data_IF_457273848357
#
_entry.id   IF_457273848357
#
_cell.length_a   1.000
_cell.length_b   1.000
_cell.length_c   1.000
_cell.angle_alpha   90.00
_cell.angle_beta   90.00
_cell.angle_gamma   90.00
#
_symmetry.space_group_name_H-M   'P 1'
#
loop_
_entity.id
_entity.type
_entity.pdbx_description
1 polymer ?
#
# COMPACT_ATOMS: atom_id res chain seq x y z
N UNK A 1 -9.89 11.98 59.62
CA UNK A 1 -9.08 12.74 58.37
C UNK A 1 -9.47 11.58 57.82
N UNK A 2 -10.08 12.19 56.43
CA UNK A 2 -10.27 11.58 55.00
C UNK A 2 -9.26 11.44 53.92
N UNK A 3 -9.55 10.40 52.97
CA UNK A 3 -8.46 10.20 52.06
C UNK A 3 -8.88 11.37 50.78
N UNK A 4 -7.63 11.38 50.69
CA UNK A 4 -7.80 12.80 49.56
C UNK A 4 -8.25 11.91 47.94
N UNK A 5 -8.55 12.31 46.85
CA UNK A 5 -9.32 11.57 45.80
C UNK A 5 -7.98 11.44 45.00
N UNK A 6 -8.25 10.65 43.93
CA UNK A 6 -7.02 10.68 42.51
C UNK A 6 -7.01 11.88 41.35
N UNK A 7 -6.42 12.34 41.17
CA UNK A 7 -5.64 13.62 40.05
C UNK A 7 -6.66 12.95 38.87
N UNK A 8 -7.44 13.78 38.24
CA UNK A 8 -8.43 13.74 37.42
C UNK A 8 -7.37 13.73 35.97
N UNK A 9 -7.43 13.18 34.55
CA UNK A 9 -6.50 13.58 33.55
C UNK A 9 -6.80 14.39 32.85
N UNK A 10 -5.24 15.15 32.54
CA UNK A 10 -5.66 16.51 31.84
C UNK A 10 -5.98 16.41 30.73
N UNK A 11 -6.54 17.79 30.36
CA UNK A 11 -7.39 18.00 28.77
C UNK A 11 -6.23 17.14 27.87
N UNK A 12 -6.67 17.03 26.29
CA UNK A 12 -6.03 16.70 25.70
C UNK A 12 -5.37 17.59 25.14
N UNK A 13 -4.07 16.87 24.83
CA UNK A 13 -3.03 17.87 23.35
C UNK A 13 -3.44 17.95 22.14
N UNK A 14 -3.73 18.41 21.76
CA UNK A 14 -4.23 19.16 20.14
C UNK A 14 -2.84 17.93 19.21
N UNK A 15 -3.57 17.26 18.98
CA UNK A 15 -2.30 16.32 17.72
C UNK A 15 -2.17 17.30 17.02
N UNK A 16 -0.97 17.67 16.14
CA UNK A 16 -0.81 18.46 15.67
C UNK A 16 -1.14 17.98 13.99
N UNK A 17 -1.66 18.88 13.74
CA UNK A 17 -2.70 17.99 11.92
C UNK A 17 -1.38 17.80 11.03
N UNK A 18 -0.77 16.75 10.82
CA UNK A 18 0.11 15.87 9.50
C UNK A 18 -0.34 16.63 8.66
N UNK A 19 0.68 16.52 7.59
CA UNK A 19 0.22 16.74 6.03
C UNK A 19 0.14 15.94 5.51
N UNK A 20 -0.10 14.54 5.44
CA UNK A 20 -0.73 13.40 5.22
C UNK A 20 -2.07 13.69 5.45
N UNK A 21 -2.84 13.79 6.81
CA UNK A 21 -3.54 14.20 6.99
C UNK A 21 -4.31 15.43 6.15
N UNK A 22 -4.22 16.21 5.67
CA UNK A 22 -4.28 17.44 5.34
C UNK A 22 -4.74 16.86 3.65
N UNK A 23 -3.19 16.51 3.06
CA UNK A 23 -3.49 16.06 1.67
C UNK A 23 -4.54 15.12 1.67
N UNK A 24 -4.51 14.01 2.32
CA UNK A 24 -6.04 13.05 2.69
C UNK A 24 -7.58 13.60 2.53
N UNK A 25 -7.36 15.03 3.34
CA UNK A 25 -8.41 15.79 3.37
C UNK A 25 -8.86 16.79 1.99
N UNK A 26 -7.89 17.44 1.42
CA UNK A 26 -7.66 17.50 0.36
C UNK A 26 -8.61 16.99 -0.86
N UNK A 27 -7.87 15.76 -1.09
CA UNK A 27 -8.34 14.54 -1.84
C UNK A 27 -10.15 14.47 -1.62
N UNK A 28 -10.03 13.98 -0.32
CA UNK A 28 -11.49 13.78 -0.03
C UNK A 28 -12.53 14.70 -0.68
N UNK A 29 -12.02 15.95 -0.20
CA UNK A 29 -13.09 17.41 -1.03
C UNK A 29 -12.81 17.48 -2.02
N UNK A 30 -12.62 16.83 -2.72
CA UNK A 30 -12.85 16.70 -4.40
C UNK A 30 -12.41 18.41 -4.71
N UNK A 31 -11.90 19.12 -4.55
CA UNK A 31 -11.31 20.52 -5.04
C UNK A 31 -10.56 20.52 -6.00
N UNK A 32 -10.83 20.48 -6.96
CA UNK A 32 -10.16 21.02 -7.80
C UNK A 32 -10.94 21.71 -9.11
N UNK A 33 -11.40 22.76 -8.17
CA UNK A 33 -11.45 24.29 -8.57
C UNK A 33 -11.40 24.93 -10.14
N UNK A 34 -11.94 24.88 -10.87
CA UNK A 34 -10.79 25.91 -12.01
C UNK A 34 -11.62 27.07 -11.80
N UNK A 35 -10.64 28.22 -11.31
CA UNK A 35 -10.41 29.70 -11.51
C UNK A 35 -10.86 29.81 -12.98
N UNK A 36 -12.17 29.98 -13.69
CA UNK A 36 -12.37 31.21 -14.32
C UNK A 36 -13.29 31.63 -13.83
N UNK A 37 -13.13 33.11 -14.39
CA UNK A 37 -13.83 34.15 -13.20
C UNK A 37 -15.00 34.07 -13.60
N UNK A 38 -15.97 33.87 -12.62
CA UNK A 38 -17.26 35.51 -12.02
C UNK A 38 -17.70 34.91 -10.72
N UNK A 39 -17.59 35.41 -9.88
CA UNK A 39 -19.09 35.83 -9.25
C UNK A 39 -19.01 34.95 -7.68
N UNK A 40 -18.77 35.43 -6.37
CA UNK A 40 -18.84 34.67 -5.22
C UNK A 40 -19.25 33.54 -4.45
N UNK A 41 -17.88 32.98 -4.04
CA UNK A 41 -18.28 32.64 -2.82
C UNK A 41 -16.73 32.67 -1.98
N UNK A 42 -17.56 33.55 -0.94
CA UNK A 42 -16.63 34.10 -0.15
C UNK A 42 -15.98 33.24 1.25
N UNK A 43 -14.67 32.88 1.18
CA UNK A 43 -14.30 32.17 2.46
C UNK A 43 -12.32 32.59 2.44
N UNK A 44 -11.34 33.07 3.39
CA UNK A 44 -10.53 34.02 2.94
C UNK A 44 -10.23 35.26 2.48
N UNK A 45 -10.98 36.40 2.64
CA UNK A 45 -10.03 37.38 2.66
C UNK A 45 -10.40 38.66 4.05
N UNK A 46 -9.49 37.72 4.79
CA UNK A 46 -8.88 38.77 6.10
C UNK A 46 -7.64 38.43 6.28
N UNK A 47 -6.64 38.67 6.06
CA UNK A 47 -4.87 38.85 6.50
C UNK A 47 -4.19 40.01 5.43
N UNK A 48 -4.46 41.17 5.93
CA UNK A 48 -3.14 42.02 5.89
C UNK A 48 -1.72 41.62 4.93
N UNK A 49 -1.78 42.78 4.10
CA UNK A 49 -0.42 43.60 3.77
C UNK A 49 0.16 43.45 5.07
N UNK A 50 1.30 42.33 5.14
CA UNK A 50 2.40 42.71 6.40
C UNK A 50 3.36 41.47 5.45
N UNK A 51 4.45 41.48 5.20
CA UNK A 51 5.35 40.99 3.88
C UNK A 51 6.00 39.94 5.40
N UNK A 52 5.77 38.93 5.83
CA UNK A 52 5.93 37.97 6.41
C UNK A 52 6.13 36.87 5.19
N UNK A 53 7.56 36.61 5.28
CA UNK A 53 7.99 35.58 5.23
C UNK A 53 7.36 33.92 5.77
N UNK A 54 6.34 33.68 5.16
CA UNK A 54 5.49 32.22 5.54
C UNK A 54 6.96 31.09 5.90
N UNK A 55 6.95 30.79 7.04
CA UNK A 55 7.67 29.53 7.37
C UNK A 55 7.49 28.48 6.65
N UNK A 56 8.60 28.26 5.66
CA UNK A 56 8.39 26.86 4.85
C UNK A 56 7.81 25.64 5.71
N UNK A 57 6.74 24.86 5.53
CA UNK A 57 5.80 23.68 6.25
C UNK A 57 6.93 23.20 6.25
N UNK A 58 6.83 22.89 8.19
CA UNK A 58 7.89 21.82 8.54
C UNK A 58 7.91 20.10 7.31
N UNK A 59 9.31 20.00 7.44
CA UNK A 59 9.60 18.83 6.78
C UNK A 59 8.69 17.79 7.44
N UNK A 60 8.79 16.69 6.35
CA UNK A 60 7.89 15.33 6.13
C UNK A 60 8.10 14.50 7.50
N UNK A 61 8.08 14.87 8.88
CA UNK A 61 9.05 13.99 9.74
C UNK A 61 7.61 14.00 11.01
N UNK A 62 6.56 13.26 10.27
CA UNK A 62 5.58 13.23 10.99
C UNK A 62 4.66 11.49 10.78
N UNK A 63 5.85 10.83 10.53
CA UNK A 63 5.71 9.18 10.54
C UNK A 63 6.10 8.51 8.71
N UNK A 64 7.30 9.00 8.23
CA UNK A 64 7.37 9.05 6.73
C UNK A 64 8.51 8.16 6.62
N UNK A 65 8.56 7.29 7.60
CA UNK A 65 9.66 6.14 7.88
C UNK A 65 8.96 5.47 6.92
N UNK A 66 10.26 4.79 5.91
CA UNK A 66 9.38 3.55 4.93
C UNK A 66 8.35 2.76 5.53
N UNK A 67 8.20 1.68 4.73
CA UNK A 67 7.12 0.67 5.61
C UNK A 67 8.17 -0.55 5.40
N UNK A 68 8.64 -0.59 6.63
CA UNK A 68 9.25 -1.60 7.28
C UNK A 68 9.16 -3.13 5.97
N UNK A 69 10.17 -4.26 5.81
CA UNK A 69 9.84 -4.91 5.08
C UNK A 69 9.87 -6.27 5.87
N UNK A 70 9.38 -7.31 5.66
CA UNK A 70 9.27 -8.42 6.52
C UNK A 70 9.29 -9.91 5.35
N UNK A 71 9.15 -10.77 6.25
CA UNK A 71 9.36 -11.79 5.36
C UNK A 71 8.08 -12.10 4.61
N UNK A 72 8.07 -12.96 3.47
CA UNK A 72 7.13 -13.44 2.86
C UNK A 72 6.19 -14.45 3.36
N UNK A 73 6.99 -15.41 4.29
CA UNK A 73 6.67 -16.42 4.46
C UNK A 73 5.99 -17.97 3.65
N UNK A 74 5.42 -18.89 4.16
CA UNK A 74 5.71 -19.98 2.79
C UNK A 74 4.22 -19.93 2.13
N UNK A 75 3.82 -19.22 2.26
CA UNK A 75 2.24 -19.37 1.84
C UNK A 75 2.25 -18.49 0.36
N UNK A 76 3.01 -17.96 -0.16
CA UNK A 76 3.31 -16.91 -1.14
C UNK A 76 2.98 -17.74 -2.45
N UNK A 77 1.98 -17.04 -3.55
CA UNK A 77 1.55 -18.25 -4.61
C UNK A 77 1.98 -16.97 -5.67
N UNK A 78 2.62 -16.51 -6.82
CA UNK A 78 2.55 -16.34 -7.71
C UNK A 78 1.50 -16.32 -8.68
N UNK A 79 1.00 -14.89 -9.57
CA UNK A 79 -0.17 -15.25 -10.52
C UNK A 79 -1.64 -14.71 -9.50
N UNK A 80 -1.55 -14.27 -8.72
CA UNK A 80 -2.87 -13.96 -8.52
C UNK A 80 -3.25 -13.19 -8.92
N UNK A 81 -4.92 -13.15 -8.92
CA UNK A 81 -5.90 -12.69 -9.95
C UNK A 81 -6.34 -11.20 -9.81
N UNK A 82 -6.33 -10.11 -10.78
CA UNK A 82 -6.32 -9.02 -10.35
C UNK A 82 -7.71 -8.70 -9.78
N UNK A 83 -7.65 -8.73 -8.36
CA UNK A 83 -8.90 -7.89 -7.79
C UNK A 83 -9.13 -7.42 -6.68
N UNK A 84 -9.66 -6.50 -5.91
CA UNK A 84 -9.44 -5.87 -4.55
C UNK A 84 -10.76 -6.43 -3.82
N UNK A 85 -11.42 -7.22 -4.48
CA UNK A 85 -12.32 -8.19 -3.60
C UNK A 85 -12.29 -9.52 -3.09
N UNK A 86 -11.72 -9.71 -2.59
CA UNK A 86 -11.50 -11.62 -2.06
C UNK A 86 -12.34 -12.36 -1.48
N UNK A 87 -13.66 -11.67 -1.55
CA UNK A 87 -14.93 -12.51 -0.97
C UNK A 87 -16.08 -12.86 -2.01
N UNK A 88 -16.91 -14.28 -1.72
CA UNK A 88 -18.12 -13.92 -2.65
C UNK A 88 -19.10 -14.05 -1.62
N UNK A 89 -20.35 -13.73 -2.22
CA UNK A 89 -21.53 -13.83 -1.18
C UNK A 89 -21.25 -15.35 -0.39
N UNK A 90 -21.58 -15.25 0.65
CA UNK A 90 -21.35 -16.57 1.55
C UNK A 90 -20.42 -16.90 1.93
N UNK A 91 -19.48 -16.55 2.06
CA UNK A 91 -17.41 -16.16 2.15
C UNK A 91 -17.68 -16.24 4.01
N UNK A 92 -17.27 -17.14 4.80
CA UNK A 92 -17.32 -17.29 6.29
C UNK A 92 -16.51 -16.26 6.50
N UNK A 93 -16.67 -15.93 8.30
CA UNK A 93 -15.90 -14.74 8.72
C UNK A 93 -16.33 -13.32 8.71
N UNK A 94 -15.53 -12.64 9.68
CA UNK A 94 -15.99 -11.36 10.27
C UNK A 94 -15.54 -10.51 8.61
N UNK A 95 -16.53 -9.23 8.19
CA UNK A 95 -16.65 -8.72 7.14
C UNK A 95 -15.28 -8.17 7.45
N UNK A 96 -14.34 -7.46 6.61
CA UNK A 96 -13.49 -6.89 6.53
C UNK A 96 -12.77 -5.90 5.81
N UNK A 97 -13.12 -4.44 5.67
CA UNK A 97 -12.48 -3.49 4.57
C UNK A 97 -11.29 -3.30 5.13
N UNK A 98 -10.02 -3.10 4.17
CA UNK A 98 -8.91 -2.37 4.24
C UNK A 98 -8.72 -1.41 3.12
N UNK A 99 -8.28 -0.08 3.80
CA UNK A 99 -8.15 1.02 3.05
C UNK A 99 -7.14 1.52 3.25
N UNK A 100 -6.57 2.46 2.45
CA UNK A 100 -5.38 3.63 2.83
C UNK A 100 -5.13 4.09 1.37
N UNK A 101 -3.85 4.72 1.53
CA UNK A 101 -2.90 5.22 0.63
C UNK A 101 -1.44 4.97 0.43
N UNK A 102 -0.94 5.06 -0.70
CA UNK A 102 0.47 4.55 -1.01
C UNK A 102 1.52 6.24 -1.17
N UNK A 103 2.24 6.43 -0.26
CA UNK A 103 3.09 7.90 -0.60
C UNK A 103 4.51 7.86 -1.03
N UNK A 104 5.37 7.93 -1.61
CA UNK A 104 6.76 8.36 -1.55
C UNK A 104 7.61 8.98 -0.19
N UNK A 105 8.50 9.25 -0.19
CA UNK A 105 9.58 9.99 0.66
C UNK A 105 9.22 10.98 0.85
N UNK A 106 8.10 11.90 -0.20
CA UNK A 106 8.29 13.35 -0.27
C UNK A 106 6.49 13.63 0.33
N UNK A 107 6.13 12.51 0.69
CA UNK A 107 4.72 12.60 1.31
C UNK A 107 4.05 12.79 -0.15
N UNK A 108 4.13 12.65 -1.54
CA UNK A 108 3.62 12.68 -2.24
C UNK A 108 2.86 11.24 -2.84
N UNK A 109 1.29 11.04 -2.84
CA UNK A 109 0.56 9.88 -3.35
C UNK A 109 1.21 9.04 -4.14
N UNK A 110 1.34 8.15 -4.65
CA UNK A 110 1.70 7.57 -5.79
C UNK A 110 0.69 6.43 -6.20
N UNK A 111 0.48 6.91 -7.66
CA UNK A 111 -0.25 6.00 -8.82
C UNK A 111 -0.26 4.77 -9.44
N UNK A 112 -1.05 3.48 -9.17
CA UNK A 112 -0.35 2.64 -10.27
C UNK A 112 0.43 2.01 -9.33
N UNK A 113 0.61 1.51 -8.08
CA UNK A 113 1.35 1.09 -7.22
C UNK A 113 0.84 -0.41 -6.97
N UNK A 114 1.18 -1.36 -7.96
CA UNK A 114 0.59 -2.98 -7.34
C UNK A 114 0.80 -3.17 -5.79
N UNK A 115 -0.56 -3.56 -5.30
CA UNK A 115 -0.61 -4.10 -3.81
C UNK A 115 -1.28 -5.18 -3.95
N UNK A 116 -0.25 -6.35 -4.01
CA UNK A 116 -0.66 -8.04 -4.05
C UNK A 116 -1.34 -8.54 -2.86
N UNK A 117 -1.94 -8.75 -2.07
CA UNK A 117 -2.77 -9.22 -0.91
C UNK A 117 -2.86 -10.71 -0.78
N UNK A 118 -1.96 -11.29 0.14
CA UNK A 118 -2.62 -12.87 0.35
C UNK A 118 -2.74 -12.83 2.18
N UNK A 119 -4.03 -13.95 2.31
CA UNK A 119 -3.69 -13.94 3.55
C UNK A 119 -4.37 -15.58 4.07
N UNK A 120 -4.48 -15.85 5.59
CA UNK A 120 -5.53 -17.08 5.37
C UNK A 120 -6.93 -16.95 5.70
N UNK A 121 -7.55 -18.06 5.60
CA UNK A 121 -8.98 -17.51 5.79
C UNK A 121 -9.44 -17.80 7.23
N UNK A 122 -10.69 -17.93 7.68
CA UNK A 122 -10.62 -17.21 8.72
C UNK A 122 -10.95 -18.24 9.69
N UNK A 123 -10.36 -19.57 9.51
CA UNK A 123 -9.96 -20.89 10.55
C UNK A 123 -8.46 -20.79 10.51
N UNK A 124 -7.56 -19.75 9.74
CA UNK A 124 -6.29 -19.98 9.88
C UNK A 124 -5.88 -20.98 8.51
N UNK A 125 -6.55 -21.15 7.71
CA UNK A 125 -5.69 -21.74 6.82
C UNK A 125 -5.37 -21.44 5.33
N UNK A 126 -4.43 -21.32 4.90
CA UNK A 126 -3.95 -20.91 3.22
C UNK A 126 -4.09 -21.88 2.09
N UNK A 127 -4.85 -21.42 1.02
CA UNK A 127 -5.25 -22.20 -0.11
C UNK A 127 -4.06 -21.75 -1.08
N UNK A 128 -3.59 -23.38 -0.72
CA UNK A 128 -2.11 -23.40 -1.52
C UNK A 128 -2.58 -23.94 -2.91
N UNK A 129 -3.94 -24.99 -2.57
CA UNK A 129 -4.16 -25.10 -4.64
C UNK A 129 -4.88 -24.38 -5.73
N UNK A 130 -5.87 -23.28 -4.75
CA UNK A 130 -6.28 -21.94 -5.83
C UNK A 130 -6.12 -20.73 -5.38
N UNK A 131 -6.86 -19.76 -5.79
CA UNK A 131 -6.43 -18.59 -5.20
C UNK A 131 -7.61 -17.40 -4.03
N UNK A 132 -8.18 -18.56 -3.45
CA UNK A 132 -9.22 -18.22 -2.26
C UNK A 132 -8.41 -17.29 -1.78
N UNK A 133 -9.14 -15.94 -1.10
CA UNK A 133 -8.09 -14.64 -0.30
C UNK A 133 -6.68 -14.49 -0.93
N UNK A 134 -6.65 -14.66 -2.26
CA UNK A 134 -5.15 -13.70 -2.99
C UNK A 134 -5.77 -12.93 -3.89
N UNK A 135 -5.41 -11.90 -4.37
CA UNK A 135 -5.51 -11.03 -5.25
C UNK A 135 -4.84 -9.52 -5.34
N UNK A 136 -4.42 -8.98 -6.50
CA UNK A 136 -3.24 -7.65 -6.13
C UNK A 136 -4.63 -6.54 -6.98
N UNK A 137 -4.46 -5.87 -7.05
CA UNK A 137 -4.69 -4.39 -7.51
C UNK A 137 -4.06 -3.39 -7.91
N UNK A 138 -4.29 -2.16 -8.08
CA UNK A 138 -3.12 -0.89 -8.53
C UNK A 138 -3.64 0.12 -7.62
N UNK A 139 -2.85 1.35 -6.95
CA UNK A 139 -3.79 2.31 -6.05
C UNK A 139 -4.03 3.21 -7.37
N UNK A 140 -5.31 3.82 -7.13
CA UNK A 140 -5.55 5.03 -8.40
C UNK A 140 -4.95 6.19 -8.66
N UNK A 141 -5.64 7.22 -8.68
CA UNK A 141 -4.70 8.50 -9.61
C UNK A 141 -4.62 9.22 -8.60
N UNK A 142 -5.42 8.70 -6.85
CA UNK A 142 -5.01 9.76 -5.24
C UNK A 142 -4.43 8.73 -4.97
N UNK A 143 -3.59 7.92 -5.28
CA UNK A 143 -2.72 6.84 -4.52
C UNK A 143 -3.74 5.80 -3.73
N UNK A 144 -4.79 6.16 -3.94
CA UNK A 144 -6.02 5.03 -2.92
C UNK A 144 -6.07 3.71 -3.40
N UNK A 145 -6.26 3.30 -2.49
CA UNK A 145 -6.57 1.18 -2.04
C UNK A 145 -7.89 1.03 -1.53
N UNK A 146 -8.28 -0.36 -1.60
CA UNK A 146 -9.26 -0.77 -0.99
C UNK A 146 -9.65 -2.09 -0.94
N UNK A 147 -9.28 -3.09 -0.48
CA UNK A 147 -9.12 -4.56 -0.14
C UNK A 147 -10.59 -5.02 0.39
N UNK A 148 -11.35 -5.44 -0.07
CA UNK A 148 -12.58 -6.56 0.40
C UNK A 148 -12.44 -7.32 0.91
N UNK A 149 -12.50 -7.74 2.43
CA UNK A 149 -11.77 -9.39 2.99
C UNK A 149 -12.74 -9.87 3.89
N UNK A 150 -12.42 -10.83 4.46
CA UNK A 150 -12.46 -11.10 6.14
C UNK A 150 -11.25 -11.09 7.15
N UNK A 151 -11.11 -10.50 8.43
CA UNK A 151 -10.80 -10.90 9.03
C UNK A 151 -9.68 -12.85 9.59
N UNK A 152 -8.74 -12.56 9.12
CA UNK A 152 -8.22 -13.88 8.89
C UNK A 152 -7.90 -14.62 10.06
N UNK A 153 -7.92 -15.94 10.32
CA UNK A 153 -7.84 -16.51 11.60
C UNK A 153 -6.41 -16.63 12.33
N UNK A 154 -6.44 -17.02 13.01
CA UNK A 154 -4.81 -17.31 13.75
C UNK A 154 -3.97 -18.44 13.27
N UNK A 155 -2.81 -18.82 12.86
CA UNK A 155 -2.66 -19.61 12.25
C UNK A 155 -1.21 -20.25 13.20
N UNK A 156 -0.70 -21.52 13.47
CA UNK A 156 0.25 -21.85 14.56
C UNK A 156 1.63 -20.76 14.22
N UNK A 157 1.29 -20.39 15.96
CA UNK A 157 3.17 -19.69 16.13
C UNK A 157 3.18 -18.44 15.79
N UNK A 158 2.07 -17.35 14.97
CA UNK A 158 1.59 -16.39 14.90
C UNK A 158 0.83 -15.62 15.03
N UNK A 159 1.00 -14.18 15.39
CA UNK A 159 -0.46 -13.20 15.60
C UNK A 159 -1.05 -13.07 14.13
N UNK A 160 -2.16 -12.50 14.16
CA UNK A 160 -3.02 -11.73 13.07
C UNK A 160 -2.45 -10.81 12.36
N UNK A 161 -2.45 -11.86 10.86
CA UNK A 161 -1.46 -10.94 9.89
C UNK A 161 -2.54 -11.22 8.45
N UNK A 162 -2.11 -9.98 7.65
CA UNK A 162 -2.71 -9.77 6.23
C UNK A 162 -0.96 -9.42 5.67
N UNK A 163 -0.97 -10.46 4.40
CA UNK A 163 0.17 -10.15 3.53
C UNK A 163 0.24 -9.00 2.36
N UNK A 164 1.62 -8.46 2.04
CA UNK A 164 1.15 -7.81 1.12
C UNK A 164 2.32 -7.69 0.41
N UNK A 165 2.29 -7.59 -0.79
CA UNK A 165 3.48 -7.03 -1.32
C UNK A 165 3.21 -6.01 -2.25
N UNK A 166 3.78 -4.37 -1.87
CA UNK A 166 3.99 -3.47 -2.55
C UNK A 166 4.74 -2.87 -3.82
N UNK A 167 4.58 -2.48 -5.05
CA UNK A 167 5.55 -2.07 -5.73
C UNK A 167 4.89 -1.00 -6.52
N UNK A 168 5.99 0.34 -6.57
CA UNK A 168 5.82 1.47 -7.29
C UNK A 168 6.07 0.84 -8.53
N UNK A 169 5.51 1.82 -9.74
CA UNK A 169 6.11 1.09 -11.07
C UNK A 169 7.67 1.45 -11.60
N UNK A 170 8.08 0.50 -12.04
CA UNK A 170 9.47 0.02 -12.12
C UNK A 170 10.53 -0.04 -10.94
N UNK A 171 10.08 0.07 -9.91
CA UNK A 171 10.66 -0.38 -8.37
C UNK A 171 10.67 -1.42 -8.12
N UNK A 172 11.60 -1.71 -6.70
CA UNK A 172 11.75 -3.18 -6.37
C UNK A 172 10.50 -3.47 -5.24
N UNK A 173 10.42 -4.35 -5.44
CA UNK A 173 8.99 -5.20 -4.42
C UNK A 173 9.00 -4.93 -3.02
N UNK A 174 8.64 -4.09 -2.30
CA UNK A 174 8.52 -4.26 -0.94
C UNK A 174 7.39 -5.33 -0.15
N UNK A 175 8.00 -6.73 0.00
CA UNK A 175 6.87 -7.67 0.82
C UNK A 175 7.21 -7.51 2.40
N UNK A 176 6.17 -7.30 3.08
CA UNK A 176 5.68 -7.10 4.06
C UNK A 176 4.57 -7.66 4.48
N UNK A 177 4.05 -7.59 6.01
CA UNK A 177 2.49 -7.88 6.76
C UNK A 177 1.93 -6.56 7.62
N UNK A 178 0.40 -6.57 7.39
CA UNK A 178 -0.39 -6.11 8.16
C UNK A 178 -1.27 -7.03 9.77
N UNK A 179 -0.98 -5.92 10.45
CA UNK A 179 -1.07 -6.84 12.22
C UNK A 179 -2.38 -5.85 12.79
N UNK A 180 -3.14 -6.57 13.14
CA UNK A 180 -4.25 -5.76 13.99
C UNK A 180 -3.84 -6.06 15.26
N UNK A 181 -4.85 -4.60 16.08
CA UNK A 181 -4.97 -4.13 17.52
C UNK A 181 -5.35 -4.95 18.36
N UNK A 182 -4.58 -5.24 19.58
CA UNK A 182 -5.19 -6.00 20.24
C UNK A 182 -5.12 -7.40 20.35
N UNK A 183 -4.85 -8.45 19.39
CA UNK A 183 -4.43 -9.66 19.50
C UNK A 183 -3.28 -10.00 20.28
N UNK A 184 -4.01 -10.63 21.62
CA UNK A 184 -2.88 -11.31 22.54
C UNK A 184 -1.56 -12.08 21.93
N UNK A 185 -1.21 -12.37 20.82
CA UNK A 185 -0.36 -13.08 20.02
C UNK A 185 0.61 -11.73 19.83
N UNK A 186 0.16 -10.44 19.78
CA UNK A 186 1.23 -9.31 19.18
C UNK A 186 2.61 -9.91 20.71
N UNK A 187 2.30 -10.16 21.82
CA UNK A 187 3.30 -9.98 22.83
C UNK A 187 4.27 -10.86 22.55
N UNK A 188 3.72 -12.36 21.53
CA UNK A 188 4.30 -13.56 21.99
C UNK A 188 5.05 -13.60 20.41
N UNK A 189 4.39 -13.29 19.23
CA UNK A 189 5.06 -13.33 17.41
C UNK A 189 6.54 -12.29 17.15
N UNK A 190 7.41 -13.03 17.28
CA UNK A 190 8.76 -12.13 17.50
C UNK A 190 9.08 -11.51 16.17
N UNK A 191 7.71 -11.31 14.91
CA UNK A 191 8.24 -10.67 13.89
C UNK A 191 6.52 -9.33 14.12
N UNK A 192 6.19 -9.32 15.28
CA UNK A 192 5.06 -8.42 15.10
C UNK A 192 5.75 -7.14 15.75
N UNK A 193 5.78 -6.09 14.61
CA UNK A 193 5.85 -4.56 14.56
C UNK A 193 5.05 -3.63 14.63
N UNK A 194 5.08 -2.80 15.47
CA UNK A 194 4.15 -1.76 15.85
C UNK A 194 3.86 -0.83 14.96
N UNK A 195 5.11 -0.42 13.63
CA UNK A 195 4.89 0.12 12.65
C UNK A 195 3.94 -0.47 11.55
N UNK A 196 3.94 -1.71 11.68
CA UNK A 196 3.04 -2.88 10.97
C UNK A 196 1.67 -2.27 10.84
N UNK A 197 1.50 -1.70 11.83
CA UNK A 197 -0.18 -2.06 12.81
C UNK A 197 -1.25 -1.25 12.26
N UNK A 198 -2.24 -1.64 11.62
CA UNK A 198 -3.25 -1.46 10.98
C UNK A 198 -4.21 -0.51 12.31
N UNK A 199 -5.07 0.74 12.03
CA UNK A 199 -6.06 0.87 12.56
C UNK A 199 -7.23 0.52 12.26
N UNK A 200 -8.14 0.05 13.18
CA UNK A 200 -9.25 -0.97 12.81
C UNK A 200 -9.99 -0.46 13.78
N UNK A 201 -11.35 -0.71 13.30
CA UNK A 201 -12.93 -0.01 14.13
C UNK A 201 -13.99 -0.88 13.39
N UNK A 202 -14.58 -0.98 14.51
CA UNK A 202 -16.05 -1.71 13.84
C UNK A 202 -17.51 -1.22 13.53
N UNK A 203 -17.42 -1.39 12.30
CA UNK A 203 -18.59 -1.07 11.67
C UNK A 203 -19.83 -2.00 11.25
N UNK A 204 -21.24 -1.69 11.61
CA UNK A 204 -22.38 -2.66 11.81
C UNK A 204 -21.92 -3.99 12.16
N UNK A 205 -21.86 -5.10 11.31
CA UNK A 205 -21.72 -6.59 11.21
C UNK A 205 -20.19 -6.96 11.24
N UNK A 206 -18.94 -6.09 11.07
CA UNK A 206 -17.94 -6.54 10.54
C UNK A 206 -17.11 -5.37 10.58
N UNK A 207 -15.52 -5.36 9.97
CA UNK A 207 -14.53 -4.26 10.83
C UNK A 207 -14.23 -3.29 9.03
N UNK A 208 -13.95 -1.94 9.61
CA UNK A 208 -13.06 -1.48 8.74
C UNK A 208 -11.57 -0.93 9.28
N UNK A 209 -10.11 -1.53 8.85
CA UNK A 209 -8.90 -1.27 8.91
C UNK A 209 -8.20 0.31 7.78
N UNK A 210 -7.83 0.34 8.45
CA UNK A 210 -6.90 1.63 7.82
C UNK A 210 -5.02 1.80 7.90
N UNK A 211 -4.17 1.71 6.61
CA UNK A 211 -2.92 1.72 6.52
C UNK A 211 -2.71 2.09 5.88
N UNK A 212 -1.53 3.05 5.46
CA UNK A 212 -0.77 3.91 4.59
C UNK A 212 0.47 3.04 4.33
N UNK A 213 0.78 2.91 3.37
CA UNK A 213 2.12 2.75 2.68
C UNK A 213 2.97 4.40 2.63
N UNK A 214 4.51 3.42 2.86
CA UNK A 214 5.01 4.73 2.08
C UNK A 214 6.59 4.04 1.82
N UNK A 215 6.48 4.28 0.90
CA UNK A 215 7.34 3.47 -0.36
C UNK A 215 8.90 4.50 -0.66
N UNK A 216 9.77 3.60 -0.47
CA UNK A 216 11.47 4.75 -0.58
C UNK A 216 11.31 5.13 -1.76
N UNK A 217 10.72 5.27 -2.00
CA UNK A 217 10.74 6.11 -3.54
C UNK A 217 10.57 7.79 -3.64
N UNK A 218 10.92 8.26 -4.19
CA UNK A 218 10.68 9.98 -4.75
C UNK A 218 9.18 10.13 -5.44
N UNK A 219 8.21 11.01 -5.09
CA UNK A 219 6.80 10.80 -4.87
C UNK A 219 6.61 11.89 -6.51
N UNK A 220 7.49 12.36 -7.14
CA UNK A 220 7.40 13.33 -8.13
C UNK A 220 6.71 12.55 -9.61
N UNK A 221 5.69 13.44 -10.12
CA UNK A 221 5.09 12.45 -11.19
C UNK A 221 5.95 11.81 -12.27
N UNK A 222 6.06 10.80 -11.82
CA UNK A 222 6.44 9.80 -13.05
C UNK A 222 5.79 10.19 -14.72
N UNK A 223 7.20 11.00 -15.17
CA UNK A 223 6.28 11.46 -16.45
C UNK A 223 6.41 10.05 -16.99
N UNK A 224 5.33 8.99 -18.25
CA UNK A 224 5.56 8.57 -18.83
C UNK A 224 6.84 7.94 -19.00
N UNK A 225 7.67 7.27 -19.20
CA UNK A 225 9.12 6.89 -19.69
C UNK A 225 8.96 7.71 -21.11
N UNK A 226 9.79 8.86 -21.36
CA UNK A 226 10.01 9.69 -21.99
C UNK A 226 10.95 9.23 -22.95
N UNK A 227 11.89 8.10 -22.81
CA UNK A 227 12.61 7.98 -23.82
C UNK A 227 12.31 6.30 -24.32
N UNK A 228 11.85 5.34 -25.54
CA UNK A 228 12.04 4.37 -25.98
C UNK A 228 13.87 4.00 -25.95
N UNK A 229 14.39 3.10 -25.36
CA UNK A 229 15.38 2.54 -25.73
C UNK A 229 15.84 2.08 -27.56
N UNK A 230 16.34 2.48 -28.25
CA UNK A 230 16.36 2.18 -29.42
C UNK A 230 16.74 1.33 -29.97
N UNK A 231 17.28 0.14 -29.00
CA UNK A 231 17.83 -1.28 -29.68
C UNK A 231 16.97 -2.01 -29.62
N UNK A 232 16.66 -3.02 -30.48
CA UNK A 232 16.35 -3.71 -30.93
C UNK A 232 16.64 -5.10 -29.56
N UNK A 233 15.96 -6.48 -29.37
CA UNK A 233 16.18 -7.38 -28.33
C UNK A 233 17.16 -7.99 -28.78
N UNK A 234 18.15 -8.57 -27.66
CA UNK A 234 19.16 -9.76 -27.44
C UNK A 234 18.36 -10.85 -26.66
N UNK A 235 17.88 -12.26 -26.61
CA UNK A 235 17.71 -13.24 -26.64
C UNK A 235 16.28 -13.94 -26.26
N UNK A 236 16.25 -15.01 -26.21
CA UNK A 236 15.28 -15.63 -24.97
C UNK A 236 15.28 -15.86 -23.82
N UNK A 237 14.22 -15.74 -23.30
CA UNK A 237 14.19 -15.91 -21.73
C UNK A 237 14.60 -16.99 -21.28
N UNK A 238 15.91 -16.83 -20.03
CA UNK A 238 16.18 -17.93 -19.72
C UNK A 238 15.89 -17.84 -17.79
N UNK A 239 15.80 -19.02 -17.40
CA UNK A 239 16.02 -18.65 -15.89
C UNK A 239 17.39 -18.72 -14.97
N UNK A 240 17.75 -17.78 -14.09
CA UNK A 240 18.26 -17.78 -13.14
C UNK A 240 19.71 -16.64 -13.99
N UNK A 241 18.91 -15.65 -15.23
CA UNK A 241 19.59 -14.68 -15.72
C UNK A 241 19.29 -13.45 -15.08
N UNK A 242 20.23 -12.69 -15.21
CA UNK A 242 19.88 -10.99 -14.28
C UNK A 242 19.12 -10.59 -15.77
N UNK A 243 17.87 -9.66 -15.57
CA UNK A 243 17.51 -8.30 -16.69
C UNK A 243 17.49 -7.42 -15.78
N UNK A 244 18.07 -6.27 -16.72
CA UNK A 244 17.80 -4.84 -16.36
C UNK A 244 16.29 -4.55 -17.16
N UNK A 245 16.05 -3.47 -16.05
CA UNK A 245 14.39 -3.03 -16.34
C UNK A 245 14.89 -2.01 -17.96
N UNK A 246 13.87 -2.83 -18.73
CA UNK A 246 13.90 -2.32 -20.40
C UNK A 246 14.26 -3.05 -21.01
N UNK A 247 15.17 -4.04 -20.59
CA UNK A 247 15.52 -5.32 -21.34
C UNK A 247 14.34 -5.93 -22.38
N UNK A 248 15.06 -6.56 -23.27
CA UNK A 248 13.70 -7.10 -23.72
C UNK A 248 14.34 -8.87 -24.40
N UNK A 249 13.13 -9.77 -23.93
CA UNK A 249 13.31 -10.73 -23.99
C UNK A 249 12.03 -11.60 -25.02
N UNK A 250 12.56 -13.35 -25.16
CA UNK A 250 11.21 -14.06 -25.98
C UNK A 250 10.75 -14.78 -25.34
N UNK A 251 9.60 -15.01 -25.10
CA UNK A 251 9.11 -16.54 -24.40
C UNK A 251 7.95 -17.14 -25.19
N UNK A 252 8.28 -17.98 -25.59
CA UNK A 252 6.76 -19.14 -26.00
C UNK A 252 6.64 -18.47 -27.87
N UNK A 253 7.11 -17.49 -28.06
CA UNK A 253 7.42 -16.69 -28.78
C UNK A 253 6.69 -15.25 -29.22
N UNK A 254 6.51 -15.12 -28.50
CA UNK A 254 5.90 -13.37 -27.56
C UNK A 254 7.28 -12.85 -27.34
N UNK A 255 7.39 -11.73 -27.50
CA UNK A 255 8.43 -10.80 -27.42
C UNK A 255 7.98 -9.71 -25.67
N UNK A 256 8.25 -9.62 -25.11
CA UNK A 256 8.36 -9.22 -23.44
C UNK A 256 9.07 -7.82 -23.09
N UNK A 257 8.81 -6.74 -22.78
CA UNK A 257 9.88 -5.78 -22.08
C UNK A 257 10.00 -6.09 -20.47
N UNK A 258 11.17 -6.42 -20.39
CA UNK A 258 11.23 -6.17 -18.84
C UNK A 258 11.23 -5.27 -17.68
N UNK A 259 10.10 -4.78 -17.00
CA UNK A 259 9.42 -3.40 -16.48
C UNK A 259 10.16 -3.20 -15.00
N UNK A 260 11.39 -4.44 -14.90
CA UNK A 260 11.88 -4.49 -13.66
C UNK A 260 13.72 -5.23 -13.74
N UNK A 261 14.93 -4.63 -13.13
CA UNK A 261 15.49 -5.34 -12.76
C UNK A 261 15.94 -6.58 -11.95
N UNK A 262 16.09 -7.85 -12.43
CA UNK A 262 15.84 -8.97 -11.21
C UNK A 262 16.62 -9.81 -11.98
N UNK A 263 17.57 -11.25 -11.38
CA UNK A 263 17.24 -12.57 -11.48
C UNK A 263 16.48 -12.91 -12.04
N UNK A 264 15.79 -13.56 -12.99
CA UNK A 264 14.99 -14.47 -13.14
C UNK A 264 15.11 -15.72 -12.41
N UNK A 265 13.83 -16.47 -12.32
CA UNK A 265 13.66 -17.79 -12.12
C UNK A 265 12.47 -18.67 -12.00
N UNK A 266 12.53 -20.02 -12.31
CA UNK A 266 11.88 -20.91 -13.10
C UNK A 266 10.26 -20.68 -12.29
N UNK A 267 9.69 -20.88 -13.17
CA UNK A 267 8.31 -20.33 -12.34
C UNK A 267 8.16 -18.63 -12.65
N UNK A 268 9.10 -17.59 -13.06
CA UNK A 268 9.00 -16.42 -13.40
C UNK A 268 8.91 -15.72 -15.02
N UNK A 269 8.60 -17.34 -15.78
CA UNK A 269 8.59 -16.61 -17.07
C UNK A 269 7.65 -15.28 -17.49
N UNK A 270 8.10 -14.62 -18.30
CA UNK A 270 6.91 -13.47 -19.01
C UNK A 270 5.89 -13.22 -18.60
N UNK A 271 4.67 -14.27 -18.99
CA UNK A 271 3.52 -14.13 -18.97
C UNK A 271 2.91 -14.75 -17.46
N UNK A 272 3.79 -14.77 -17.02
CA UNK A 272 3.59 -15.51 -14.77
C UNK A 272 4.18 -14.36 -14.20
N UNK A 273 4.48 -13.48 -14.72
CA UNK A 273 4.64 -12.62 -13.90
C UNK A 273 4.73 -10.97 -14.59
N UNK A 274 3.36 -10.67 -14.87
CA UNK A 274 3.02 -9.26 -15.16
C UNK A 274 3.28 -7.99 -14.04
N UNK A 275 4.31 -8.08 -13.34
CA UNK A 275 4.55 -7.34 -12.79
C UNK A 275 6.33 -7.17 -12.89
N UNK A 276 7.21 -8.30 -13.77
CA UNK A 276 8.30 -8.07 -13.42
C UNK A 276 8.40 -7.39 -15.29
N UNK A 277 7.15 -8.37 -16.21
CA UNK A 277 7.27 -8.63 -18.12
C UNK A 277 6.13 -7.50 -18.30
N UNK A 278 6.22 -7.00 -19.36
CA UNK A 278 4.98 -6.59 -20.51
C UNK A 278 4.89 -6.99 -21.40
N UNK A 279 4.25 -7.83 -22.33
CA UNK A 279 4.52 -8.52 -23.46
C UNK A 279 3.89 -7.12 -24.53
N UNK A 280 4.71 -7.23 -25.53
CA UNK A 280 4.98 -6.49 -26.90
C UNK A 280 4.06 -7.07 -27.72
#
# INVERSE_FOLDING_TARGET
MTPSAPDEPGTGADRPISRKNLLRAAVAAGAAVPLLATGTVALARDAGTQGRDLAPTPFCDDGDDPTIPQMEGPYFKPNSPLRGNLVTPGTPGTPLTVSGYVFGRDCVPLSGVLLDFWQADNAGAYDNVGYTFRGHQFTDASGAFSLRTIVPGLYPGRTRHIHVKAQAPGEPVLTTQLYFPGEPRNNTDTIYDPALLMNVRNVGGGKEATFDFVLDVEGGPTDPPTDPPTDPPSGSWAPGHPYAAGDRATYGGAGYRCLQAHTSMTGWEPPNVPALWRRE
#
